data_IF_324121545214
#
_entry.id   IF_324121545214
#
_cell.length_a   1.000
_cell.length_b   1.000
_cell.length_c   1.000
_cell.angle_alpha   90.00
_cell.angle_beta   90.00
_cell.angle_gamma   90.00
#
_symmetry.space_group_name_H-M   'P 1'
#
loop_
_entity.id
_entity.type
_entity.pdbx_description
1 polymer ?
#
# COMPACT_ATOMS: atom_id res chain seq x y z
N UNK A 1 12.75 -1.33 3.89
CA UNK A 1 11.72 -1.80 3.78
C UNK A 1 10.74 -0.55 2.64
N UNK A 2 10.92 0.89 2.14
CA UNK A 2 10.46 1.63 0.73
C UNK A 2 10.28 0.29 -0.12
N UNK A 3 11.09 0.06 -1.20
CA UNK A 3 11.29 -0.52 -2.03
C UNK A 3 10.02 -2.10 -2.12
N UNK A 4 9.99 -2.63 -1.29
CA UNK A 4 9.11 -3.35 -0.78
C UNK A 4 7.60 -3.09 -0.93
N UNK A 5 7.58 -2.35 0.01
CA UNK A 5 5.65 -1.60 -0.42
C UNK A 5 5.86 -0.71 -1.35
N UNK A 6 6.70 -0.14 -2.01
CA UNK A 6 6.83 0.32 -3.61
C UNK A 6 6.23 -0.30 -4.76
N UNK A 7 6.46 -1.81 -4.48
CA UNK A 7 6.44 -2.69 -5.42
C UNK A 7 5.11 -2.54 -5.68
N UNK A 8 3.51 -3.01 -5.19
CA UNK A 8 2.33 -2.81 -5.50
C UNK A 8 2.03 -2.00 -6.27
N UNK A 9 2.41 -0.67 -5.79
CA UNK A 9 1.92 0.91 -6.50
C UNK A 9 2.53 0.89 -7.98
N UNK A 10 4.03 0.06 -8.31
CA UNK A 10 4.73 -0.43 -9.10
C UNK A 10 3.79 -0.63 -10.51
N UNK A 11 3.28 -1.87 -9.90
CA UNK A 11 2.85 -2.89 -10.48
C UNK A 11 1.19 -2.43 -11.05
N UNK A 12 0.93 -1.38 -10.56
CA UNK A 12 -0.38 -0.72 -10.58
C UNK A 12 -0.57 0.42 -11.96
N UNK A 13 1.08 1.07 -11.38
CA UNK A 13 1.74 2.21 -12.36
C UNK A 13 1.76 1.44 -14.13
N UNK A 14 2.64 0.74 -13.87
CA UNK A 14 2.72 -0.28 -15.47
C UNK A 14 1.10 -0.73 -15.89
N UNK A 15 0.71 -1.42 -15.14
CA UNK A 15 -0.80 -2.21 -15.56
C UNK A 15 -1.99 -1.03 -15.99
N UNK A 16 -2.06 -0.05 -15.16
CA UNK A 16 -2.65 1.21 -15.99
C UNK A 16 -2.43 1.48 -17.25
N UNK A 17 -0.89 1.49 -17.48
CA UNK A 17 0.25 2.43 -18.38
C UNK A 17 -0.28 1.52 -19.45
N UNK A 18 -0.07 0.21 -19.29
CA UNK A 18 -0.36 -0.95 -20.21
C UNK A 18 -2.15 -0.52 -20.90
N UNK A 19 -2.64 -0.70 -19.58
CA UNK A 19 -3.87 -0.54 -20.44
C UNK A 19 -5.05 0.33 -20.87
N UNK A 20 -4.42 1.33 -20.50
CA UNK A 20 -4.25 3.19 -21.24
C UNK A 20 -4.56 2.90 -22.89
N UNK A 21 -3.21 2.43 -23.09
CA UNK A 21 -2.98 1.90 -25.05
C UNK A 21 -3.76 0.86 -25.21
N UNK A 22 -3.80 -0.18 -24.58
CA UNK A 22 -4.52 -1.44 -24.82
C UNK A 22 -5.61 -2.23 -23.92
N UNK A 23 -6.34 -1.38 -23.76
CA UNK A 23 -7.48 -1.76 -22.59
C UNK A 23 -8.43 -3.23 -23.02
N UNK A 24 -7.69 -4.00 -23.23
CA UNK A 24 -7.83 -5.78 -23.83
C UNK A 24 -7.94 -6.66 -22.44
N UNK A 25 -8.99 -7.76 -22.87
CA UNK A 25 -9.14 -8.28 -21.80
C UNK A 25 -7.78 -9.06 -21.18
N UNK A 26 -7.46 -9.97 -22.40
CA UNK A 26 -5.97 -10.53 -21.41
C UNK A 26 -4.88 -9.81 -20.71
N UNK A 27 -5.25 -8.27 -21.33
CA UNK A 27 -3.96 -6.99 -20.16
C UNK A 27 -4.65 -7.22 -19.15
N UNK A 28 -6.26 -6.90 -18.63
CA UNK A 28 -6.66 -7.32 -17.36
C UNK A 28 -6.26 -8.24 -16.60
N UNK A 29 -6.88 -9.52 -17.12
CA UNK A 29 -6.52 -10.66 -16.59
C UNK A 29 -4.97 -10.82 -16.31
N UNK A 30 -4.05 -10.74 -16.45
CA UNK A 30 -2.19 -11.06 -16.63
C UNK A 30 -2.23 -9.53 -15.52
N UNK A 31 -2.56 -8.43 -16.10
CA UNK A 31 -2.39 -7.43 -15.06
C UNK A 31 -3.03 -7.70 -13.51
N UNK A 32 -4.21 -8.36 -13.30
CA UNK A 32 -4.88 -9.11 -12.09
C UNK A 32 -4.00 -9.92 -11.38
N UNK A 33 -3.65 -10.89 -12.08
CA UNK A 33 -3.05 -12.09 -12.06
C UNK A 33 -1.34 -11.51 -11.10
N UNK A 34 -0.69 -10.37 -11.72
CA UNK A 34 0.72 -10.40 -11.29
C UNK A 34 0.18 -9.23 -10.13
N UNK A 35 -0.90 -7.90 -9.94
CA UNK A 35 -1.39 -7.44 -8.73
C UNK A 35 -1.90 -8.40 -7.71
N UNK A 36 -2.12 -9.63 -7.79
CA UNK A 36 -2.97 -9.91 -6.89
C UNK A 36 -1.81 -10.55 -6.14
N UNK A 37 -0.52 -11.43 -6.70
CA UNK A 37 0.81 -11.94 -6.74
C UNK A 37 1.65 -11.21 -5.87
N UNK A 38 1.37 -9.88 -6.45
CA UNK A 38 2.29 -8.36 -5.54
C UNK A 38 1.95 -8.24 -4.41
N UNK A 39 0.43 -8.00 -4.44
CA UNK A 39 -0.41 -7.88 -2.76
C UNK A 39 -0.26 -8.73 -2.13
N UNK A 40 -0.24 -10.16 -2.48
CA UNK A 40 -0.19 -10.90 -0.94
C UNK A 40 1.31 -11.38 -0.94
N UNK A 41 1.92 -11.41 -1.68
CA UNK A 41 3.48 -12.12 -1.60
C UNK A 41 4.61 -10.91 -1.11
N UNK A 42 4.26 -9.42 -1.20
CA UNK A 42 5.22 -8.32 -1.29
C UNK A 42 4.32 -7.71 -0.25
N UNK A 43 3.40 -6.65 -0.52
CA UNK A 43 3.03 -5.59 0.06
C UNK A 43 2.23 -5.97 1.42
N UNK A 44 2.05 -6.89 1.52
CA UNK A 44 0.72 -7.10 3.03
C UNK A 44 2.26 -7.47 3.78
N UNK A 45 3.02 -7.79 3.50
CA UNK A 45 4.33 -8.26 4.68
C UNK A 45 4.73 -6.71 4.84
N UNK A 46 5.05 -6.28 3.79
CA UNK A 46 6.01 -4.75 3.72
C UNK A 46 5.08 -4.27 4.68
N UNK A 47 3.79 -3.94 4.51
CA UNK A 47 2.77 -3.20 5.07
C UNK A 47 2.83 -3.38 7.26
N UNK A 48 2.97 -4.65 7.14
CA UNK A 48 3.16 -5.05 8.72
C UNK A 48 4.49 -4.42 9.08
N UNK A 49 5.86 -4.56 8.29
CA UNK A 49 6.63 -4.04 8.89
C UNK A 49 7.16 -2.92 9.07
N UNK A 50 6.00 -1.89 8.06
CA UNK A 50 5.73 -0.35 8.50
C UNK A 50 5.37 -0.18 10.07
N UNK A 51 4.37 -1.20 10.55
CA UNK A 51 3.80 -0.90 12.15
C UNK A 51 4.95 -1.13 12.69
N UNK A 52 5.75 -1.79 12.61
CA UNK A 52 7.10 -2.43 13.91
C UNK A 52 7.47 -1.49 14.55
N UNK A 53 7.85 -0.24 14.29
CA UNK A 53 7.96 0.73 14.64
C UNK A 53 7.27 1.79 15.39
N UNK A 54 5.92 1.75 15.44
CA UNK A 54 5.05 2.29 16.41
C UNK A 54 4.50 1.42 17.74
N UNK A 55 4.46 2.09 18.65
CA UNK A 55 4.21 1.76 19.66
C UNK A 55 2.47 0.93 19.53
N UNK A 56 2.00 0.26 20.67
CA UNK A 56 1.03 -0.80 20.22
C UNK A 56 -0.47 0.60 20.23
N UNK A 57 -0.90 1.42 20.96
CA UNK A 57 -1.79 2.13 21.03
C UNK A 57 -1.72 3.02 19.48
N UNK A 58 -0.59 3.41 19.48
CA UNK A 58 -0.40 4.05 17.86
C UNK A 58 -1.19 3.37 16.50
N UNK A 59 -0.20 1.89 16.46
CA UNK A 59 -0.69 0.69 15.56
C UNK A 59 -1.92 0.68 16.13
N UNK A 60 -3.07 0.16 16.78
CA UNK A 60 -4.29 0.03 16.95
C UNK A 60 -5.03 1.41 16.01
N UNK A 61 -4.83 2.43 16.61
CA UNK A 61 -5.40 3.62 16.28
C UNK A 61 -5.41 4.13 14.69
N UNK A 62 -4.24 3.68 14.09
CA UNK A 62 -3.36 3.71 12.94
C UNK A 62 -4.80 2.36 12.38
N UNK A 63 -4.64 1.25 12.33
CA UNK A 63 -4.76 0.15 12.08
C UNK A 63 -7.06 0.49 11.93
N UNK A 64 -6.94 0.82 12.70
CA UNK A 64 -8.95 0.86 13.15
C UNK A 64 -9.08 2.34 11.95
N UNK A 65 -8.41 3.19 12.39
CA UNK A 65 -8.84 4.18 11.02
C UNK A 65 -8.55 4.10 9.82
N UNK A 66 -7.37 3.09 9.16
CA UNK A 66 -7.67 2.77 7.88
C UNK A 66 -8.99 1.54 7.52
N UNK A 67 -9.30 0.58 8.65
CA UNK A 67 -10.25 -0.15 8.37
C UNK A 67 -11.27 0.77 8.06
N UNK A 68 -12.22 1.30 9.14
CA UNK A 68 -12.98 2.34 9.18
C UNK A 68 -12.92 3.21 8.05
N UNK A 69 -12.22 3.97 7.91
CA UNK A 69 -12.45 5.01 7.62
C UNK A 69 -12.07 5.02 6.19
N UNK A 70 -10.65 4.56 6.02
CA UNK A 70 -10.26 4.72 4.68
C UNK A 70 -11.07 3.55 4.13
N UNK A 71 -10.71 2.34 4.30
CA UNK A 71 -11.32 1.16 3.25
C UNK A 71 -13.14 1.52 3.56
N UNK A 72 -13.95 1.74 4.41
CA UNK A 72 -15.20 1.93 3.98
C UNK A 72 -15.79 3.26 3.27
N UNK A 73 -14.86 4.10 3.38
CA UNK A 73 -15.21 5.10 2.38
C UNK A 73 -14.45 5.04 1.55
N UNK A 74 -14.02 3.77 1.33
CA UNK A 74 -13.44 3.60 -0.33
C UNK A 74 -13.90 3.13 -0.90
N UNK A 75 -14.91 1.92 -0.17
CA UNK A 75 -15.58 0.75 -0.64
C UNK A 75 -17.51 1.60 -1.06
N UNK A 76 -17.91 2.84 -0.23
CA UNK A 76 -18.59 3.55 -0.29
C UNK A 76 -18.47 4.78 -1.69
N UNK A 77 -17.59 4.89 -1.72
CA UNK A 77 -17.17 5.95 -3.29
C UNK A 77 -16.92 5.38 -4.71
N UNK A 78 -15.98 4.31 -4.34
CA UNK A 78 -15.79 2.90 -5.41
C UNK A 78 -17.31 2.60 -6.50
N UNK A 79 -18.26 2.32 -5.81
CA UNK A 79 -19.37 2.04 -6.22
C UNK A 79 -20.12 2.52 -6.76
N UNK A 80 -19.92 3.47 -7.09
CA UNK A 80 -20.66 4.84 -8.16
C UNK A 80 -19.23 5.46 -9.04
N UNK A 81 -18.06 4.99 -9.05
CA UNK A 81 -16.73 6.32 -9.62
C UNK A 81 -16.67 6.04 -10.43
N UNK A 82 -16.69 4.03 -10.74
CA UNK A 82 -16.39 4.03 -12.53
C UNK A 82 -17.36 4.02 -13.05
N UNK A 83 -18.98 4.11 -12.48
CA UNK A 83 -20.14 4.56 -13.79
C UNK A 83 -20.35 5.85 -13.91
N UNK A 84 -19.70 6.54 -12.86
CA UNK A 84 -20.25 8.11 -12.88
C UNK A 84 -18.73 8.80 -13.83
N UNK A 85 -18.23 8.15 -14.16
CA UNK A 85 -17.04 8.62 -14.85
C UNK A 85 -17.02 8.22 -16.52
N UNK A 86 -17.74 7.14 -16.43
CA UNK A 86 -18.30 6.50 -17.70
C UNK A 86 -19.60 7.32 -18.16
N UNK A 87 -20.58 7.86 -16.79
CA UNK A 87 -21.23 8.79 -17.85
C UNK A 87 -21.41 10.15 -17.96
N UNK A 88 -20.03 10.55 -17.41
CA UNK A 88 -19.50 11.78 -17.87
C UNK A 88 -18.69 12.11 -19.22
N UNK A 89 -18.71 10.61 -19.96
CA UNK A 89 -18.58 10.30 -21.24
C UNK A 89 -16.85 10.13 -20.91
N UNK A 90 -16.09 9.59 -20.21
CA UNK A 90 -15.00 8.99 -20.30
C UNK A 90 -14.78 7.69 -20.46
N UNK A 91 -13.89 7.69 -21.58
CA UNK A 91 -13.24 6.16 -22.20
C UNK A 91 -12.51 5.80 -21.15
N UNK A 92 -12.27 4.04 -21.66
CA UNK A 92 -11.67 3.45 -20.78
C UNK A 92 -10.04 3.59 -20.47
N UNK A 93 -9.55 4.29 -21.21
CA UNK A 93 -8.24 4.88 -21.88
C UNK A 93 -8.11 6.38 -21.31
N UNK A 94 -8.87 6.78 -20.95
CA UNK A 94 -8.84 8.04 -20.27
C UNK A 94 -8.88 7.63 -18.73
N UNK A 95 -9.64 6.93 -18.18
CA UNK A 95 -9.62 6.18 -17.17
C UNK A 95 -8.31 5.65 -16.28
N UNK A 96 -8.06 4.99 -17.55
CA UNK A 96 -6.68 4.13 -16.94
C UNK A 96 -5.72 4.97 -17.07
N UNK A 97 -5.34 6.12 -17.56
CA UNK A 97 -4.49 7.28 -17.66
C UNK A 97 -4.11 8.13 -16.19
N UNK A 98 -6.07 7.85 -15.91
CA UNK A 98 -5.41 9.41 -14.86
C UNK A 98 -4.92 8.34 -13.28
N UNK A 99 -5.43 6.82 -13.67
CA UNK A 99 -4.85 6.35 -12.51
C UNK A 99 -2.99 6.15 -12.72
N UNK A 100 -2.34 6.19 -13.63
CA UNK A 100 -0.95 6.58 -13.27
C UNK A 100 -0.70 7.13 -12.87
N UNK A 101 -0.74 8.51 -12.49
CA UNK A 101 -0.40 9.37 -11.69
C UNK A 101 -0.69 9.34 -10.37
N UNK A 102 -1.70 8.69 -9.72
CA UNK A 102 -2.07 8.35 -9.08
C UNK A 102 -1.48 7.10 -7.71
N UNK A 103 -1.13 6.28 -9.13
CA UNK A 103 -0.26 5.11 -8.69
C UNK A 103 1.49 5.69 -8.71
N UNK A 104 1.55 6.69 -9.08
CA UNK A 104 3.45 7.24 -8.99
C UNK A 104 3.22 8.05 -7.60
N UNK A 105 2.05 8.48 -7.23
CA UNK A 105 2.26 9.30 -5.79
C UNK A 105 1.99 8.25 -4.76
N UNK A 106 1.23 7.47 -4.84
CA UNK A 106 1.16 6.32 -4.13
C UNK A 106 3.22 5.77 -4.16
N UNK A 107 3.10 5.24 -5.41
CA UNK A 107 4.92 5.11 -5.48
C UNK A 107 6.00 5.72 -4.59
N UNK A 108 5.60 7.28 -4.09
CA UNK A 108 6.22 8.32 -3.76
C UNK A 108 6.48 8.22 -1.97
N UNK A 109 5.31 8.04 -1.69
CA UNK A 109 4.47 7.56 -0.39
C UNK A 109 4.99 6.91 0.18
N UNK A 110 5.20 5.47 -0.94
CA UNK A 110 5.39 3.88 -0.10
C UNK A 110 7.16 4.22 0.26
N UNK A 111 7.87 4.65 -0.34
CA UNK A 111 9.19 5.31 -0.68
C UNK A 111 9.44 6.00 0.58
N UNK A 112 8.78 7.02 0.78
CA UNK A 112 9.24 8.27 1.75
C UNK A 112 8.59 7.40 3.13
N UNK A 113 7.31 6.54 3.22
CA UNK A 113 7.50 5.52 4.36
C UNK A 113 8.48 4.70 4.70
N UNK A 114 8.88 3.70 3.81
CA UNK A 114 10.29 3.06 4.22
C UNK A 114 11.03 3.50 4.68
N UNK A 115 11.68 5.10 3.95
CA UNK A 115 12.95 5.88 4.95
C UNK A 115 12.36 5.97 5.70
N UNK A 116 11.36 6.12 6.30
CA UNK A 116 10.58 7.11 7.75
C UNK A 116 10.96 6.05 8.85
N UNK A 117 10.24 4.78 8.31
CA UNK A 117 10.69 3.20 9.12
C UNK A 117 12.18 3.06 9.41
N UNK A 118 13.46 3.09 8.25
CA UNK A 118 14.29 2.95 8.14
C UNK A 118 14.73 3.89 9.47
N UNK A 119 15.10 5.21 9.43
CA UNK A 119 15.31 6.69 10.34
C UNK A 119 14.87 6.06 12.00
N UNK A 120 13.33 5.67 11.86
CA UNK A 120 13.02 4.98 13.17
C UNK A 120 13.14 4.15 14.24
N UNK A 121 13.70 2.95 13.03
CA UNK A 121 14.71 2.19 13.77
C UNK A 121 15.97 2.29 14.12
N UNK A 122 16.45 3.30 13.14
CA UNK A 122 18.19 3.68 13.42
C UNK A 122 17.75 4.70 14.70
N UNK A 123 16.95 5.46 15.38
CA UNK A 123 16.80 6.09 16.91
C UNK A 123 16.37 5.37 18.06
N UNK A 124 16.01 4.17 17.55
CA UNK A 124 15.37 3.39 18.85
C UNK A 124 16.92 2.47 19.30
N UNK A 125 16.71 2.98 20.88
CA UNK A 125 18.30 2.71 21.58
C UNK A 125 17.76 0.51 21.40
N UNK A 126 19.51 0.40 20.99
CA UNK A 126 19.13 -1.05 21.54
C UNK A 126 19.13 -1.49 23.31
N UNK A 127 18.10 -2.84 23.10
CA UNK A 127 17.95 -3.13 24.17
C UNK A 127 18.82 -3.60 24.89
N UNK A 128 18.84 -2.93 25.95
CA UNK A 128 20.22 -3.18 27.13
C UNK A 128 19.99 -4.59 27.63
N UNK A 129 20.89 -5.33 27.44
CA UNK A 129 21.10 -6.33 27.87
C UNK A 129 20.57 -6.52 29.39
N UNK A 130 19.96 -5.61 30.24
CA UNK A 130 19.86 -5.75 31.87
C UNK A 130 18.17 -6.24 31.12
N UNK A 131 17.48 -5.41 30.56
CA UNK A 131 16.19 -5.87 30.15
C UNK A 131 15.78 -7.37 29.78
N UNK A 132 16.42 -7.86 29.28
CA UNK A 132 16.48 -8.65 28.71
C UNK A 132 16.78 -10.10 29.79
N UNK A 133 17.86 -9.72 30.79
CA UNK A 133 17.84 -10.44 31.81
C UNK A 133 16.83 -10.70 32.85
N UNK A 134 16.30 -9.11 33.17
CA UNK A 134 15.28 -8.87 34.31
C UNK A 134 14.05 -9.94 33.78
N UNK A 135 13.56 -9.23 32.41
CA UNK A 135 12.38 -10.76 31.86
C UNK A 135 12.72 -12.01 32.21
N UNK A 136 13.93 -13.05 31.83
CA UNK A 136 14.14 -14.03 31.92
C UNK A 136 14.13 -14.62 33.57
N UNK A 137 14.54 -13.52 34.71
CA UNK A 137 14.53 -13.60 36.14
C UNK A 137 13.16 -13.38 36.41
N UNK A 138 11.97 -13.18 35.50
CA UNK A 138 10.22 -13.05 36.79
C UNK A 138 9.98 -14.00 35.70
N UNK A 139 10.03 -15.12 35.51
CA UNK A 139 9.28 -15.98 34.71
C UNK A 139 9.71 -17.49 35.28
#
# INVERSE_FOLDING_TARGET
>A
VGPAAGFLPLVFGVGFAVLAFAPVLVVVIAFQAVQRTANFAISNPAREVLFTVLDREEKYKAKNVIDTVVFRGADAVSGWLFATMRAVGWELSAISSATVPVAAAWLLLALALGRTQERRVSLRPPRTTDEAIQYTKKA
#
